data_IF_716894328562
#
_entry.id   IF_716894328562
#
_cell.length_a   1.000
_cell.length_b   1.000
_cell.length_c   1.000
_cell.angle_alpha   90.00
_cell.angle_beta   90.00
_cell.angle_gamma   90.00
#
_symmetry.space_group_name_H-M   'P 1'
#
loop_
_entity.id
_entity.type
_entity.pdbx_description
1 polymer ?
#
# COMPACT_ATOMS: atom_id res chain seq x y z
N UNK A 1 -10.80 1.58 5.84
CA UNK A 1 -9.28 0.61 6.85
C UNK A 1 -9.39 0.68 8.17
N UNK A 2 -9.29 -0.15 8.39
CA UNK A 2 -8.63 0.01 10.34
C UNK A 2 -7.53 0.10 10.80
N UNK A 3 -6.87 1.01 9.42
CA UNK A 3 -5.46 1.62 9.97
C UNK A 3 -4.18 1.02 10.30
N UNK A 4 -4.45 -0.61 9.85
CA UNK A 4 -2.83 -2.18 10.43
C UNK A 4 -2.30 -1.92 10.30
N UNK A 5 -0.81 -1.30 10.29
CA UNK A 5 0.01 -1.37 9.73
C UNK A 5 1.10 -2.69 8.91
N UNK A 6 1.24 -3.07 7.66
CA UNK A 6 1.69 -4.47 7.77
C UNK A 6 2.93 -4.46 6.88
N UNK A 7 3.95 -4.53 7.05
CA UNK A 7 5.23 -4.79 6.27
C UNK A 7 5.19 -5.88 5.16
N UNK A 8 5.24 -5.53 3.93
CA UNK A 8 5.03 -5.62 2.48
C UNK A 8 6.30 -6.04 1.86
N UNK A 9 6.79 -6.99 1.41
CA UNK A 9 7.65 -7.68 0.62
C UNK A 9 6.94 -7.90 -1.01
N UNK A 10 7.43 -6.83 -1.76
CA UNK A 10 6.60 -7.05 -3.27
C UNK A 10 7.40 -8.31 -4.19
N UNK A 11 7.11 -9.66 -4.77
CA UNK A 11 7.53 -10.17 -5.26
C UNK A 11 7.33 -10.11 -7.20
N UNK A 12 7.77 -11.21 -7.87
CA UNK A 12 7.72 -11.28 -8.77
C UNK A 12 6.35 -10.79 -9.94
N UNK A 13 5.11 -11.17 -8.91
CA UNK A 13 4.09 -11.36 -9.76
C UNK A 13 2.95 -10.05 -9.03
N UNK A 14 1.98 -9.47 -9.94
CA UNK A 14 0.81 -8.37 -9.75
C UNK A 14 0.65 -8.78 -8.34
N UNK A 15 0.35 -9.81 -8.33
CA UNK A 15 -0.88 -9.75 -6.70
C UNK A 15 0.19 -9.73 -5.56
N UNK A 16 1.22 -9.76 -6.09
CA UNK A 16 1.84 -9.69 -4.61
C UNK A 16 2.77 -8.10 -4.36
N UNK A 17 2.31 -7.49 -5.51
CA UNK A 17 2.35 -5.62 -5.48
C UNK A 17 1.48 -4.62 -5.31
N UNK A 18 0.26 -5.37 -4.76
CA UNK A 18 -0.78 -4.87 -4.35
C UNK A 18 -0.92 -3.76 -2.90
N UNK A 19 -0.35 -4.54 -1.89
CA UNK A 19 0.09 -3.45 -0.65
C UNK A 19 1.21 -2.48 -1.24
N UNK A 20 1.68 -2.99 -1.47
CA UNK A 20 2.69 -1.74 -2.12
C UNK A 20 2.46 -0.70 -2.57
N UNK A 21 2.00 -0.71 -3.83
CA UNK A 21 1.42 0.11 -4.56
C UNK A 21 -0.32 0.80 -4.00
N UNK A 22 -0.35 0.27 -2.76
CA UNK A 22 -1.35 1.07 -1.82
C UNK A 22 -0.59 2.07 -1.43
N UNK A 23 0.29 1.86 -0.54
CA UNK A 23 1.05 2.31 0.42
C UNK A 23 1.77 3.55 -0.26
N UNK A 24 2.37 3.07 -1.66
CA UNK A 24 2.71 4.43 -3.08
C UNK A 24 1.94 5.17 -2.56
N UNK A 25 0.41 4.69 -3.51
CA UNK A 25 -0.55 5.85 -3.48
C UNK A 25 -1.15 6.63 -2.51
N UNK A 26 -0.56 6.46 -0.98
CA UNK A 26 -0.76 7.16 0.00
C UNK A 26 0.67 7.62 0.28
N UNK A 27 1.66 7.72 -0.02
CA UNK A 27 3.08 8.30 0.24
C UNK A 27 3.71 7.93 1.48
N UNK A 28 3.32 6.39 1.83
CA UNK A 28 3.80 5.79 2.92
C UNK A 28 4.57 4.83 2.71
N UNK A 29 6.05 4.79 2.10
CA UNK A 29 6.92 3.76 1.42
C UNK A 29 7.58 2.86 2.89
N UNK A 30 7.41 3.24 3.69
CA UNK A 30 8.22 2.84 5.42
C UNK A 30 8.08 1.50 5.67
N UNK A 31 6.95 0.65 5.01
CA UNK A 31 6.79 -0.65 5.03
C UNK A 31 7.01 -1.40 4.02
N UNK A 32 7.65 -0.98 2.61
CA UNK A 32 7.81 -1.62 1.69
C UNK A 32 9.68 -2.05 1.97
N UNK A 33 9.01 -3.40 1.79
CA UNK A 33 10.66 -4.08 2.11
C UNK A 33 11.62 -4.24 0.63
N UNK A 34 12.31 -4.17 0.81
CA UNK A 34 13.51 -4.77 -0.22
C UNK A 34 13.54 -6.06 -0.63
N UNK A 35 13.83 -6.57 0.20
CA UNK A 35 14.62 -7.59 0.40
C UNK A 35 13.94 -8.68 1.37
N UNK A 36 14.11 -10.10 1.63
CA UNK A 36 14.07 -11.73 2.98
C UNK A 36 14.41 -10.46 4.16
N UNK A 37 15.94 -10.15 4.03
CA UNK A 37 16.48 -9.87 4.99
C UNK A 37 15.64 -8.30 5.92
N UNK A 38 15.56 -7.23 4.59
CA UNK A 38 15.10 -6.07 4.96
C UNK A 38 13.64 -6.74 5.41
N UNK A 39 13.20 -7.68 5.06
CA UNK A 39 11.27 -7.58 5.58
C UNK A 39 11.26 -8.16 7.33
N UNK A 40 12.59 -9.17 7.46
CA UNK A 40 12.67 -9.60 8.60
C UNK A 40 12.82 -8.20 9.66
N UNK A 41 13.58 -7.73 9.06
CA UNK A 41 14.25 -7.17 10.28
C UNK A 41 13.53 -5.11 10.58
N UNK A 42 12.48 -5.58 9.33
CA UNK A 42 11.50 -4.70 9.48
C UNK A 42 10.36 -5.02 10.47
N UNK A 43 9.93 -6.49 10.11
CA UNK A 43 8.59 -7.05 10.97
C UNK A 43 9.08 -6.86 12.32
N UNK A 44 10.49 -7.48 12.15
CA UNK A 44 10.96 -7.45 14.24
C UNK A 44 11.01 -5.88 14.64
N UNK A 45 11.65 -4.82 14.04
CA UNK A 45 11.87 -3.28 14.69
C UNK A 45 10.28 -3.38 14.90
N UNK A 46 9.28 -3.44 13.99
CA UNK A 46 7.99 -2.80 14.33
C UNK A 46 7.10 -3.09 15.40
N UNK A 47 7.09 -4.71 15.18
CA UNK A 47 6.53 -5.59 16.44
C UNK A 47 7.18 -5.46 17.76
N UNK A 48 8.26 -4.66 17.85
CA UNK A 48 8.74 -4.08 19.43
C UNK A 48 8.87 -2.78 19.38
N UNK A 49 8.30 -1.94 18.46
CA UNK A 49 8.00 -0.71 19.12
C UNK A 49 6.45 0.02 18.93
N UNK A 50 6.08 -0.19 20.19
CA UNK A 50 4.14 0.46 20.18
C UNK A 50 4.11 2.12 19.55
N UNK A 51 5.25 3.09 20.01
CA UNK A 51 4.54 3.91 19.53
C UNK A 51 4.80 4.32 17.56
N UNK A 52 6.01 3.91 17.15
CA UNK A 52 6.17 3.89 16.34
C UNK A 52 4.73 2.82 15.25
N UNK A 53 4.43 1.75 15.61
CA UNK A 53 3.07 1.67 15.36
C UNK A 53 1.52 2.61 15.29
N UNK A 54 1.30 2.83 16.56
CA UNK A 54 0.58 3.96 16.33
C UNK A 54 1.08 5.42 15.59
N UNK A 55 1.90 5.54 15.36
CA UNK A 55 2.23 6.75 14.18
C UNK A 55 1.70 6.27 13.14
N UNK A 56 2.32 4.74 12.75
CA UNK A 56 2.04 4.85 11.12
C UNK A 56 0.55 4.32 11.05
N UNK A 57 -0.10 3.72 11.99
CA UNK A 57 -1.46 3.92 11.93
C UNK A 57 -2.28 5.01 11.86
N UNK A 58 -1.95 6.27 12.50
CA UNK A 58 -2.39 7.30 12.43
C UNK A 58 -1.75 7.50 10.91
N UNK A 59 -1.06 8.02 10.33
CA UNK A 59 -0.64 8.14 8.67
C UNK A 59 -1.62 7.61 7.89
N UNK A 60 -2.00 5.94 8.33
CA UNK A 60 -2.21 5.30 7.07
C UNK A 60 -3.84 5.78 7.21
N UNK A 61 -4.31 6.27 8.46
CA UNK A 61 -5.42 6.67 8.94
C UNK A 61 -5.87 7.82 8.03
N UNK A 62 -4.92 8.89 8.16
CA UNK A 62 -4.75 10.23 7.14
C UNK A 62 -4.97 10.07 5.67
N UNK A 63 -4.35 9.13 5.10
CA UNK A 63 -3.54 9.01 3.69
C UNK A 63 -4.79 8.04 3.10
N UNK A 64 -5.43 6.97 3.97
CA UNK A 64 -6.14 5.81 3.04
C UNK A 64 -7.68 6.74 2.15
N UNK A 65 -8.28 7.86 2.49
CA UNK A 65 -9.40 8.18 1.60
C UNK A 65 -8.66 8.10 0.14
N UNK A 66 -7.38 8.37 -0.45
CA UNK A 66 -7.22 8.29 -1.57
C UNK A 66 -7.24 6.80 -2.13
N UNK A 67 -7.47 5.98 -1.78
CA UNK A 67 -7.24 4.80 -2.11
C UNK A 67 -9.30 4.04 -2.32
N UNK A 68 -10.24 5.02 -2.21
CA UNK A 68 -11.94 5.13 -2.09
C UNK A 68 -12.00 5.53 -3.31
N UNK A 69 -13.21 5.01 -3.93
CA UNK A 69 -14.03 5.97 -4.33
C UNK A 69 -13.58 6.73 -5.72
N UNK A 70 -12.90 6.25 -6.16
CA UNK A 70 -11.83 7.10 -7.20
C UNK A 70 -12.59 7.03 -8.52
N UNK A 71 -13.49 8.24 -8.22
CA UNK A 71 -14.36 7.87 -10.06
C UNK A 71 -13.55 8.73 -11.23
N UNK A 72 -12.20 8.82 -11.21
CA UNK A 72 -11.29 9.44 -12.25
C UNK A 72 -10.60 7.75 -13.14
N UNK A 73 -10.45 6.88 -12.16
CA UNK A 73 -10.14 5.64 -12.01
C UNK A 73 -11.14 4.58 -12.57
N UNK A 74 -12.23 5.04 -12.72
CA UNK A 74 -13.50 4.50 -12.88
C UNK A 74 -13.50 4.50 -14.22
N UNK A 75 -13.80 6.09 -15.01
CA UNK A 75 -13.46 6.58 -16.19
C UNK A 75 -12.08 6.50 -16.60
N UNK A 76 -11.41 6.33 -16.19
CA UNK A 76 -10.01 5.49 -16.98
C UNK A 76 -9.93 4.32 -17.38
N UNK A 77 -10.56 3.55 -17.18
CA UNK A 77 -10.50 2.11 -17.29
C UNK A 77 -11.84 2.03 -18.44
N UNK A 78 -13.16 2.99 -18.04
CA UNK A 78 -14.08 2.99 -19.18
C UNK A 78 -13.42 3.80 -20.44
N UNK A 79 -12.81 4.43 -20.34
CA UNK A 79 -12.06 4.83 -21.93
C UNK A 79 -11.33 3.82 -22.53
N UNK A 80 -10.44 3.04 -21.77
CA UNK A 80 -9.60 2.28 -22.22
C UNK A 80 -10.12 0.84 -22.85
N UNK A 81 -11.29 1.04 -21.96
CA UNK A 81 -12.32 -0.27 -22.88
C UNK A 81 -13.06 -0.16 -23.88
N UNK A 82 -13.46 0.96 -23.98
CA UNK A 82 -13.75 1.91 -25.55
C UNK A 82 -13.06 1.62 -26.26
N UNK A 83 -11.90 2.15 -25.99
CA UNK A 83 -10.68 1.91 -27.13
C UNK A 83 -10.49 1.00 -28.07
N UNK A 84 -10.73 -0.45 -26.68
CA UNK A 84 -9.91 -2.34 -27.32
C UNK A 84 -11.20 -1.99 -27.82
N UNK A 85 -12.21 -1.95 -27.74
CA UNK A 85 -13.83 -2.24 -28.78
C UNK A 85 -14.01 -2.17 -30.03
N UNK A 86 -13.25 -0.87 -30.48
CA UNK A 86 -12.75 -0.47 -31.62
C UNK A 86 -11.86 -0.81 -32.40
#
# INVERSE_FOLDING_TARGET
ACGTPVVTLPGSFLRSRITAALYQRMGLETLIAADNDDYVRRALEWAGNPTRQAEVRQQIQQSSAILFENADEVRCLEATLRQLMN
#
